data_IF_182346666615
#
_entry.id   IF_182346666615
#
_cell.length_a   1.000
_cell.length_b   1.000
_cell.length_c   1.000
_cell.angle_alpha   90.00
_cell.angle_beta   90.00
_cell.angle_gamma   90.00
#
_symmetry.space_group_name_H-M   'P 1'
#
loop_
_entity.id
_entity.type
_entity.pdbx_description
1 polymer ?
#
# COMPACT_ATOMS: atom_id res chain seq x y z
N UNK A 1 9.04 1.57 0.25
CA UNK A 1 8.38 1.30 -1.12
C UNK A 1 7.05 1.57 0.09
N UNK A 2 5.60 1.82 -0.50
CA UNK A 2 4.70 1.44 -0.20
C UNK A 2 4.00 0.80 -0.86
N UNK A 3 3.50 -0.50 0.14
CA UNK A 3 3.14 -1.54 0.02
C UNK A 3 1.50 -1.53 0.91
N UNK A 4 0.53 -1.98 0.26
CA UNK A 4 -1.09 -2.02 0.81
C UNK A 4 -0.79 -3.00 2.19
N UNK A 5 -1.41 -3.04 3.00
CA UNK A 5 -2.13 -3.75 4.23
C UNK A 5 -2.22 -5.25 3.73
N UNK A 6 -2.23 -5.89 4.17
CA UNK A 6 -3.05 -7.41 4.49
C UNK A 6 -2.31 -8.32 2.92
N UNK A 7 -1.53 -7.85 2.15
CA UNK A 7 -0.79 -8.25 0.92
C UNK A 7 -0.08 -8.83 1.46
N UNK A 8 0.78 -10.38 1.43
CA UNK A 8 1.50 -10.88 0.83
C UNK A 8 2.43 -10.74 0.00
N UNK A 9 3.97 -10.03 0.43
CA UNK A 9 5.13 -9.80 -0.39
C UNK A 9 6.37 -9.97 -0.23
N UNK A 10 7.31 -10.26 -1.12
CA UNK A 10 8.74 -10.95 -1.25
C UNK A 10 9.49 -10.02 -1.60
N UNK A 11 10.77 -9.79 -1.04
CA UNK A 11 11.76 -9.27 -1.42
C UNK A 11 13.00 -9.87 -0.81
N UNK A 12 14.35 -9.78 -2.32
CA UNK A 12 15.51 -10.46 -1.83
C UNK A 12 16.60 -9.56 -2.30
N UNK A 13 17.55 -9.19 -1.64
CA UNK A 13 18.81 -8.72 -1.75
C UNK A 13 18.60 -9.10 -3.33
N UNK A 14 19.22 -8.13 -4.09
CA UNK A 14 19.72 -8.97 -5.28
C UNK A 14 21.27 -9.49 -5.89
N UNK A 15 21.92 -8.09 -4.73
CA UNK A 15 23.10 -7.79 -5.09
C UNK A 15 23.69 -8.94 -3.38
N UNK A 16 24.88 -9.38 -3.12
CA UNK A 16 25.57 -10.39 -2.27
C UNK A 16 26.20 -9.86 -1.05
N UNK A 17 26.07 -8.24 -1.18
CA UNK A 17 25.92 -7.72 0.43
C UNK A 17 24.99 -7.40 1.00
N UNK A 18 24.85 -6.98 2.38
CA UNK A 18 23.92 -7.58 3.26
C UNK A 18 23.09 -6.25 3.12
N UNK A 19 21.78 -5.97 2.73
CA UNK A 19 20.77 -5.20 3.32
C UNK A 19 20.35 -4.83 4.38
N UNK A 20 20.41 -3.97 4.93
CA UNK A 20 19.27 -3.64 6.01
C UNK A 20 18.11 -3.34 5.65
N UNK A 21 16.54 -3.75 6.14
CA UNK A 21 15.43 -3.95 6.36
C UNK A 21 14.41 -3.68 7.45
N UNK A 22 14.04 -2.29 6.96
CA UNK A 22 13.28 -1.88 8.30
C UNK A 22 11.56 -2.01 7.41
N UNK A 23 10.15 -2.36 8.33
CA UNK A 23 9.56 -2.30 7.70
C UNK A 23 8.68 -1.44 8.88
N UNK A 24 7.61 -0.41 8.50
CA UNK A 24 6.38 0.18 9.70
C UNK A 24 4.98 -0.07 8.73
N UNK A 25 4.32 -0.75 9.85
CA UNK A 25 2.97 -0.62 9.68
C UNK A 25 1.75 0.61 9.96
N UNK A 26 1.47 1.18 9.08
CA UNK A 26 0.67 2.43 9.21
C UNK A 26 -1.26 1.71 9.23
N UNK A 27 -1.86 1.87 9.82
CA UNK A 27 -3.05 1.53 9.96
C UNK A 27 -4.00 2.67 10.18
N UNK A 28 -5.70 2.81 9.67
CA UNK A 28 -6.18 4.23 10.22
C UNK A 28 -7.18 4.51 8.85
N UNK A 29 -8.10 5.22 8.56
CA UNK A 29 -9.02 5.38 8.60
C UNK A 29 -8.82 5.97 7.59
N UNK A 30 -7.65 7.10 7.62
CA UNK A 30 -7.09 8.35 6.42
C UNK A 30 -6.34 7.77 5.78
N UNK A 31 -5.63 6.47 6.04
CA UNK A 31 -4.29 6.15 5.24
C UNK A 31 -4.45 5.99 4.07
N UNK A 32 -5.71 5.38 3.61
CA UNK A 32 -5.84 5.62 2.10
C UNK A 32 -6.24 7.02 1.09
N UNK A 33 -7.11 7.65 2.34
CA UNK A 33 -7.54 9.18 1.30
C UNK A 33 -6.14 9.75 1.76
N UNK A 34 -5.33 9.69 2.70
CA UNK A 34 -4.06 10.58 2.24
C UNK A 34 -3.03 10.24 0.89
N UNK A 35 -2.85 8.91 0.99
CA UNK A 35 -2.18 8.27 -0.42
C UNK A 35 -2.50 8.53 -1.10
N UNK A 36 -3.91 8.66 -1.66
CA UNK A 36 -4.75 8.93 -2.80
C UNK A 36 -4.53 10.41 -3.22
N UNK A 37 -4.72 11.12 -2.36
CA UNK A 37 -4.56 12.82 -2.48
C UNK A 37 -3.04 13.16 -2.63
N UNK A 38 -1.78 12.70 -2.03
CA UNK A 38 -0.58 12.82 -2.41
C UNK A 38 -0.10 11.69 -3.32
N UNK A 39 -1.05 11.42 -4.05
CA UNK A 39 -0.32 10.68 -5.33
C UNK A 39 0.50 9.41 -5.10
N UNK A 40 0.79 8.80 -4.07
CA UNK A 40 1.68 7.78 -3.70
C UNK A 40 2.12 7.08 -4.40
N UNK A 41 2.86 6.43 -5.22
CA UNK A 41 3.12 5.54 -5.52
C UNK A 41 3.41 3.97 -5.04
N UNK A 42 2.64 2.99 -4.97
CA UNK A 42 1.89 1.90 -4.14
C UNK A 42 2.77 0.61 -4.79
N UNK A 43 3.64 0.02 -4.31
CA UNK A 43 4.45 -1.29 -5.05
C UNK A 43 5.29 -0.82 -6.08
N UNK A 44 5.24 0.42 -5.86
CA UNK A 44 7.00 0.65 -6.50
C UNK A 44 7.89 1.01 -5.63
N UNK A 45 9.12 0.63 -5.83
CA UNK A 45 10.48 1.21 -4.92
C UNK A 45 10.39 2.91 -5.33
N UNK A 46 10.58 3.40 -4.25
CA UNK A 46 10.73 5.33 -4.58
C UNK A 46 12.36 5.68 -3.80
N UNK A 47 12.84 5.89 -4.74
CA UNK A 47 14.37 6.52 -4.88
C UNK A 47 14.03 7.43 -3.76
N UNK A 48 14.77 7.20 -2.84
CA UNK A 48 15.56 8.61 -1.92
C UNK A 48 16.58 8.87 -1.64
N UNK A 49 17.35 10.33 -1.77
CA UNK A 49 18.59 10.85 -1.40
C UNK A 49 18.96 10.76 0.08
N UNK A 50 20.28 10.60 0.22
CA UNK A 50 20.70 10.48 1.56
C UNK A 50 20.53 11.12 2.68
N UNK A 51 19.71 12.49 2.20
CA UNK A 51 19.26 13.43 3.73
C UNK A 51 17.60 12.70 3.69
N UNK A 52 17.18 12.60 2.68
CA UNK A 52 15.69 12.17 3.00
C UNK A 52 16.37 10.97 3.77
N UNK A 53 16.86 9.97 3.86
CA UNK A 53 17.07 8.80 4.69
C UNK A 53 17.44 8.71 6.00
N UNK A 54 18.12 10.17 6.43
CA UNK A 54 18.24 10.58 7.42
C UNK A 54 17.77 11.08 8.54
N UNK A 55 16.48 11.81 7.98
CA UNK A 55 15.26 12.43 7.96
C UNK A 55 14.55 11.60 8.71
N UNK A 56 14.34 10.43 8.01
CA UNK A 56 12.96 9.56 7.98
C UNK A 56 14.02 8.68 9.26
N UNK A 57 15.06 8.36 9.33
CA UNK A 57 15.35 7.54 10.10
C UNK A 57 15.28 7.97 11.45
N UNK A 58 15.23 9.61 11.71
CA UNK A 58 14.98 10.60 12.91
C UNK A 58 13.55 10.43 13.23
N UNK A 59 12.81 10.58 12.23
CA UNK A 59 11.57 10.59 12.55
C UNK A 59 10.92 9.35 13.03
N UNK A 60 11.08 8.12 12.48
CA UNK A 60 11.60 6.54 13.47
C UNK A 60 11.84 6.25 14.72
N UNK A 61 13.29 6.86 14.97
CA UNK A 61 13.15 6.74 16.64
C UNK A 61 12.55 7.77 17.37
N UNK A 62 11.95 8.97 16.89
CA UNK A 62 11.05 9.76 17.58
C UNK A 62 9.53 8.70 17.79
N UNK A 63 8.93 8.41 16.94
CA UNK A 63 7.93 7.60 17.25
C UNK A 63 7.77 6.77 17.83
N UNK A 64 9.38 5.72 18.31
CA UNK A 64 9.67 4.45 18.95
C UNK A 64 9.74 5.34 20.16
N UNK A 65 10.42 6.28 20.24
CA UNK A 65 10.22 7.05 21.75
C UNK A 65 8.89 7.30 22.37
N UNK A 66 7.87 8.08 21.40
CA UNK A 66 6.82 8.40 22.27
C UNK A 66 6.09 6.90 22.35
N UNK A 67 6.39 5.69 21.80
CA UNK A 67 5.55 4.50 22.24
C UNK A 67 5.89 4.10 23.60
N UNK A 68 7.12 4.65 24.01
CA UNK A 68 7.95 3.91 25.21
C UNK A 68 7.49 4.79 26.79
N UNK A 69 7.06 6.34 25.95
CA UNK A 69 6.76 7.21 26.97
C UNK A 69 5.32 7.22 27.56
N UNK A 70 5.20 7.19 29.10
CA UNK A 70 3.60 7.44 29.39
C UNK A 70 3.01 9.14 29.19
N UNK A 71 3.79 9.44 28.30
CA UNK A 71 2.73 10.80 27.73
C UNK A 71 1.02 10.54 27.76
N UNK A 72 1.17 11.63 28.60
CA UNK A 72 -0.71 12.11 28.51
C UNK A 72 -1.73 11.99 26.98
N UNK A 73 -1.11 12.13 25.80
CA UNK A 73 -1.60 11.55 24.56
C UNK A 73 -0.14 11.44 23.57
N UNK A 74 -0.09 10.04 23.37
CA UNK A 74 0.81 9.89 22.70
C UNK A 74 0.50 9.53 21.32
N UNK A 75 -0.46 9.03 20.92
CA UNK A 75 -1.39 9.06 19.70
C UNK A 75 -1.99 9.65 18.97
N UNK A 76 -1.89 11.35 19.47
CA UNK A 76 -1.74 12.48 18.76
C UNK A 76 -0.69 12.82 18.36
N UNK A 77 0.46 13.03 18.95
CA UNK A 77 2.08 12.98 18.42
C UNK A 77 2.05 11.77 17.64
N UNK A 78 1.81 11.10 17.84
CA UNK A 78 2.21 9.65 16.53
C UNK A 78 1.72 10.06 15.29
N UNK A 79 0.33 10.23 15.37
CA UNK A 79 -0.68 10.72 14.27
C UNK A 79 0.28 11.69 13.48
N UNK A 80 0.31 12.92 13.89
CA UNK A 80 1.32 14.07 13.76
C UNK A 80 2.44 13.77 13.12
N UNK A 81 3.60 12.95 13.26
CA UNK A 81 4.61 12.62 13.20
C UNK A 81 4.47 11.51 11.77
N UNK A 82 3.06 10.80 11.37
CA UNK A 82 3.07 10.06 10.66
C UNK A 82 2.87 10.63 9.03
N UNK A 83 2.08 11.28 9.49
CA UNK A 83 1.12 12.57 8.57
C UNK A 83 2.65 13.47 7.96
N UNK A 84 3.39 14.31 8.58
CA UNK A 84 4.46 14.86 8.73
C UNK A 84 5.46 13.47 7.32
N UNK A 85 5.97 12.44 8.01
CA UNK A 85 6.85 11.54 7.42
C UNK A 85 6.30 11.75 6.06
N UNK A 86 4.84 11.07 5.89
CA UNK A 86 4.56 10.33 4.46
C UNK A 86 4.07 11.21 3.74
N UNK A 87 3.92 12.81 4.33
CA UNK A 87 4.11 14.56 3.25
C UNK A 87 5.51 14.61 3.13
N UNK A 88 6.17 14.63 3.74
CA UNK A 88 7.96 14.92 3.32
C UNK A 88 8.41 13.76 2.05
N UNK A 89 7.66 12.12 2.12
CA UNK A 89 8.40 11.42 1.50
C UNK A 89 7.47 12.23 -0.32
N UNK A 90 6.24 12.03 -0.07
CA UNK A 90 5.50 12.94 -1.22
C UNK A 90 6.24 13.93 -2.34
N UNK A 91 6.42 14.58 -0.91
CA UNK A 91 6.76 15.73 -1.82
C UNK A 91 8.76 15.53 -1.94
N UNK A 92 9.59 15.19 -1.68
CA UNK A 92 10.57 15.47 -1.47
C UNK A 92 11.01 13.94 -3.03
N UNK A 93 10.38 13.23 -3.21
CA UNK A 93 10.10 12.26 -4.65
C UNK A 93 8.94 13.14 -5.52
N UNK A 94 8.58 13.62 -5.31
CA UNK A 94 7.71 14.43 -6.85
C UNK A 94 8.53 15.37 -7.73
N UNK A 95 9.65 14.68 -8.06
CA UNK A 95 10.52 15.06 -9.45
C UNK A 95 9.99 14.44 -10.43
N UNK A 96 9.35 15.51 -11.58
CA UNK A 96 9.23 14.36 -12.91
C UNK A 96 7.69 13.48 -12.91
N UNK A 97 6.56 14.35 -12.76
CA UNK A 97 5.23 14.03 -13.59
C UNK A 97 4.61 14.85 -14.48
N UNK A 98 4.17 14.53 -15.64
CA UNK A 98 3.34 15.69 -16.42
C UNK A 98 2.02 15.43 -16.24
N UNK A 99 1.28 16.25 -15.88
CA UNK A 99 -0.02 16.67 -15.19
C UNK A 99 -1.17 15.62 -16.22
N UNK A 100 -0.87 15.26 -17.24
CA UNK A 100 -1.90 14.92 -18.37
C UNK A 100 -2.84 13.71 -18.10
N UNK A 101 -1.62 13.00 -18.03
CA UNK A 101 -2.28 11.54 -17.98
C UNK A 101 -3.07 10.98 -16.70
N UNK A 102 -3.22 11.71 -15.75
CA UNK A 102 -3.54 11.46 -14.75
C UNK A 102 -5.05 11.06 -14.08
N UNK A 103 -6.11 11.40 -15.01
CA UNK A 103 -7.62 11.21 -15.16
C UNK A 103 -8.11 9.54 -15.70
N UNK A 104 -7.12 9.20 -16.49
CA UNK A 104 -7.35 7.76 -17.00
C UNK A 104 -6.74 6.98 -15.92
N UNK A 105 -5.47 6.98 -15.09
CA UNK A 105 -4.59 6.02 -14.30
C UNK A 105 -5.43 6.11 -12.81
N UNK A 106 -5.92 7.53 -12.47
CA UNK A 106 -6.90 7.14 -11.40
C UNK A 106 -8.13 6.27 -11.33
N UNK A 107 -8.82 6.58 -11.93
CA UNK A 107 -10.01 5.47 -12.62
C UNK A 107 -9.42 4.28 -12.57
N UNK A 108 -8.71 4.02 -13.25
CA UNK A 108 -8.33 2.48 -13.23
C UNK A 108 -7.55 2.09 -12.16
N UNK A 109 -6.85 2.91 -11.75
CA UNK A 109 -6.66 1.94 -9.65
C UNK A 109 -7.91 1.85 -8.99
N UNK A 110 -8.57 3.14 -8.86
CA UNK A 110 -9.51 3.37 -8.29
C UNK A 110 -11.24 2.14 -8.67
N UNK A 111 -10.83 1.41 -10.11
CA UNK A 111 -11.21 0.10 -9.93
C UNK A 111 -11.13 -0.75 -9.63
N UNK A 112 -9.45 -0.97 -9.69
CA UNK A 112 -8.90 -2.44 -9.33
C UNK A 112 -9.05 -2.35 -7.81
N UNK A 113 -9.02 -1.34 -6.96
CA UNK A 113 -9.16 -1.26 -5.70
C UNK A 113 -10.42 -1.71 -5.07
N UNK A 114 -11.90 -0.63 -5.99
CA UNK A 114 -12.72 -1.84 -5.69
C UNK A 114 -12.86 -3.01 -6.05
N UNK A 115 -12.72 -3.81 -7.11
CA UNK A 115 -12.50 -5.14 -7.38
C UNK A 115 -12.06 -5.99 -5.80
N UNK A 116 -10.95 -5.28 -5.35
CA UNK A 116 -10.06 -5.74 -4.02
C UNK A 116 -10.82 -5.67 -3.07
N UNK A 117 -11.82 -4.41 -2.83
CA UNK A 117 -12.94 -4.33 -1.61
C UNK A 117 -13.87 -5.69 -1.59
N UNK A 118 -14.18 -5.54 -2.97
CA UNK A 118 -15.88 -6.09 -3.78
C UNK A 118 -15.07 -8.01 -3.41
N UNK A 119 -14.01 -8.75 -3.47
CA UNK A 119 -13.08 -9.48 -3.00
C UNK A 119 -13.27 -9.82 -1.63
N UNK A 120 -12.72 -8.84 -0.56
CA UNK A 120 -12.91 -8.96 0.59
C UNK A 120 -14.48 -8.77 1.41
N UNK A 121 -15.45 -8.07 1.03
CA UNK A 121 -16.90 -8.80 1.37
C UNK A 121 -17.63 -10.09 1.02
N UNK A 122 -16.90 -10.56 -0.63
CA UNK A 122 -17.64 -11.48 -1.02
C UNK A 122 -16.70 -12.76 -0.73
N UNK A 123 -15.81 -12.84 -0.36
CA UNK A 123 -14.72 -14.07 -0.07
C UNK A 123 -14.76 -15.03 -0.01
N UNK A 124 -16.09 -15.98 0.54
CA UNK A 124 -16.83 -16.44 1.03
C UNK A 124 -18.22 -17.16 -0.06
N UNK A 125 -18.41 -16.45 -1.07
CA UNK A 125 -19.05 -16.64 -2.08
C UNK A 125 -18.37 -17.69 -3.61
N UNK A 126 -18.74 -18.00 -4.26
CA UNK A 126 -18.64 -18.65 -5.86
C UNK A 126 -18.08 -17.28 -6.37
N UNK A 127 -17.26 -16.86 -5.81
CA UNK A 127 -16.45 -15.41 -6.93
C UNK A 127 -15.65 -16.03 -7.98
N UNK A 128 -16.77 -15.99 -9.48
CA UNK A 128 -15.84 -16.09 -10.91
C UNK A 128 -15.37 -14.58 -10.80
N UNK A 129 -13.88 -14.71 -11.20
CA UNK A 129 -13.46 -13.80 -11.88
C UNK A 129 -13.56 -12.69 -13.28
N UNK A 130 -14.91 -13.39 -13.88
CA UNK A 130 -15.59 -12.89 -14.69
C UNK A 130 -16.44 -11.97 -13.71
N UNK A 131 -16.73 -12.16 -12.46
CA UNK A 131 -18.10 -11.30 -11.65
C UNK A 131 -17.46 -10.21 -11.38
N UNK A 132 -15.91 -10.70 -10.79
CA UNK A 132 -15.44 -9.29 -10.20
C UNK A 132 -14.63 -8.00 -11.45
N UNK A 133 -14.23 -8.65 -12.10
CA UNK A 133 -14.31 -8.03 -13.56
C UNK A 133 -15.56 -7.24 -14.22
N UNK A 134 -16.00 -7.78 -13.92
CA UNK A 134 -17.64 -7.09 -14.96
C UNK A 134 -18.18 -5.38 -13.68
N UNK A 135 -17.75 -6.39 -12.39
CA UNK A 135 -18.33 -5.25 -10.80
C UNK A 135 -17.64 -3.97 -11.37
N UNK A 136 -15.92 -4.08 -12.27
CA UNK A 136 -15.09 -2.78 -12.49
C UNK A 136 -14.74 -2.19 -13.72
N UNK A 137 -15.87 -2.93 -14.35
CA UNK A 137 -16.25 -2.71 -15.85
C UNK A 137 -15.04 -3.06 -17.08
N UNK A 138 -14.04 -4.14 -16.55
CA UNK A 138 -13.01 -4.96 -17.47
C UNK A 138 -13.60 -5.88 -17.92
N UNK A 139 -12.83 -5.90 -18.86
CA UNK A 139 -12.48 -8.03 -19.28
C UNK A 139 -11.93 -8.54 -18.55
N UNK A 140 -12.39 -10.22 -18.43
CA UNK A 140 -11.36 -10.70 -17.14
C UNK A 140 -10.04 -10.92 -17.85
N UNK A 141 -9.41 -10.98 -19.10
CA UNK A 141 -7.96 -11.13 -19.56
C UNK A 141 -7.26 -9.11 -19.18
N UNK A 142 -8.27 -8.31 -19.51
CA UNK A 142 -7.79 -6.73 -19.00
C UNK A 142 -7.62 -6.17 -17.44
N UNK A 143 -8.26 -7.28 -16.64
CA UNK A 143 -8.63 -7.23 -15.72
C UNK A 143 -7.09 -7.82 -14.84
N UNK A 144 -7.44 -9.07 -15.33
CA UNK A 144 -5.82 -10.43 -14.45
C UNK A 144 -4.97 -9.52 -15.20
N UNK A 145 -4.41 -8.95 -16.27
CA UNK A 145 -3.08 -8.22 -16.43
C UNK A 145 -3.17 -6.82 -15.98
N UNK A 146 -4.05 -6.11 -15.52
CA UNK A 146 -4.02 -5.16 -14.70
C UNK A 146 -3.53 -5.15 -13.26
N UNK A 147 -4.27 -6.31 -12.59
CA UNK A 147 -4.25 -6.70 -11.57
C UNK A 147 -2.90 -7.10 -11.37
N UNK A 148 -2.19 -7.93 -12.04
CA UNK A 148 -1.07 -8.50 -11.80
C UNK A 148 0.04 -7.24 -12.02
N UNK A 149 -0.20 -6.32 -12.51
CA UNK A 149 0.84 -5.04 -12.72
C UNK A 149 0.97 -4.20 -11.24
N UNK A 150 -0.23 -4.56 -10.67
CA UNK A 150 -0.34 -3.08 -9.92
C UNK A 150 0.01 -4.21 -8.46
N UNK A 151 -0.72 -5.43 -8.21
CA UNK A 151 -0.05 -6.49 -6.94
C UNK A 151 0.46 -7.23 -6.83
N UNK A 152 1.26 -7.71 -8.25
CA UNK A 152 2.58 -8.38 -8.12
C UNK A 152 1.90 -10.25 -8.22
N UNK A 153 1.02 -10.20 -8.28
CA UNK A 153 -0.37 -11.67 -8.17
C UNK A 153 -1.19 -11.46 -8.83
N UNK A 154 -1.94 -12.38 -9.12
CA UNK A 154 -3.03 -13.07 -9.73
C UNK A 154 -4.09 -12.55 -8.88
N UNK A 155 -5.24 -12.32 -9.79
CA UNK A 155 -6.74 -12.13 -8.57
C UNK A 155 -7.11 -13.39 -8.39
N UNK A 156 -7.25 -14.09 -8.76
CA UNK A 156 -7.29 -15.67 -8.17
C UNK A 156 -6.18 -16.54 -6.93
N UNK A 157 -5.20 -15.98 -7.35
CA UNK A 157 -4.20 -16.44 -5.84
C UNK A 157 -4.36 -15.47 -5.09
N UNK A 158 -4.90 -14.19 -5.40
CA UNK A 158 -5.12 -13.22 -4.05
C UNK A 158 -6.25 -13.61 -3.06
N UNK A 159 -7.34 -13.95 -4.06
CA UNK A 159 -8.70 -14.82 -3.43
C UNK A 159 -8.34 -15.87 -2.51
N UNK A 160 -7.52 -16.76 -2.73
CA UNK A 160 -7.46 -17.67 -2.61
C UNK A 160 -6.55 -17.44 -1.18
N UNK A 161 -5.60 -16.60 -0.85
CA UNK A 161 -4.79 -16.49 -0.09
C UNK A 161 -5.86 -15.27 1.05
N UNK A 162 -6.71 -14.82 0.81
CA UNK A 162 -7.28 -14.25 1.39
C UNK A 162 -8.48 -14.77 1.86
N UNK A 163 -9.16 -15.95 1.46
CA UNK A 163 -9.68 -17.14 1.99
C UNK A 163 -8.83 -17.83 3.39
N UNK A 164 -7.55 -18.19 3.20
CA UNK A 164 -6.93 -18.72 3.88
C UNK A 164 -6.78 -18.20 4.89
N UNK A 165 -6.19 -16.73 4.55
CA UNK A 165 -5.91 -15.50 5.95
C UNK A 165 -7.56 -15.14 6.88
N UNK A 166 -8.52 -15.12 6.30
CA UNK A 166 -10.05 -14.87 7.00
C UNK A 166 -9.96 -16.48 7.82
N UNK A 167 -9.92 -17.74 6.96
CA UNK A 167 -10.17 -18.75 7.67
C UNK A 167 -9.61 -18.73 9.06
N UNK A 168 -8.24 -18.65 9.24
CA UNK A 168 -7.43 -18.50 10.21
C UNK A 168 -7.80 -17.87 11.67
N UNK A 169 -8.44 -16.80 11.08
CA UNK A 169 -8.37 -15.83 11.69
C UNK A 169 -9.83 -16.13 12.40
N UNK A 170 -10.79 -17.18 12.15
CA UNK A 170 -11.78 -17.89 13.30
C UNK A 170 -11.11 -19.24 13.70
N UNK A 171 -10.11 -19.04 14.05
CA UNK A 171 -9.53 -19.90 15.21
C UNK A 171 -9.02 -19.29 15.80
#
# INVERSE_FOLDING_TARGET
>A
MFVPGKLAHDYGPSATEPWLLGYMGIEGSFVESLVNALQLTIMKPISVNESTIQQLESDIKELWHVSETEESDPYHTASTKIYSMITYIATTTHSEKPMQNYRRSTSAKEMLRASVQYMEQHYMEDLSLANIADTVGYSKQHFQRKFKEIYGVNPSHYLQRLRLHKGAAFL
#
